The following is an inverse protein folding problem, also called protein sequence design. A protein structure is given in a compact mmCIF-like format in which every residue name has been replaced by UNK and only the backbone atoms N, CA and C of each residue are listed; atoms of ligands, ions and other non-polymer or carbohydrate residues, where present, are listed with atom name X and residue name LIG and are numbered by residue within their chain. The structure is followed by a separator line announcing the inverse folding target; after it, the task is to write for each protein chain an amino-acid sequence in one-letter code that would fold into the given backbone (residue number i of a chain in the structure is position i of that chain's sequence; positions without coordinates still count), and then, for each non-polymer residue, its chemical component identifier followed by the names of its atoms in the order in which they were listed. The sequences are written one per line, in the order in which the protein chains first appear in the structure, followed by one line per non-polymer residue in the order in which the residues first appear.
data_IF_160099582811
#
_entry.id   IF_160099582811
#
_cell.length_a   1.000
_cell.length_b   1.000
_cell.length_c   1.000
_cell.angle_alpha   90.00
_cell.angle_beta   90.00
_cell.angle_gamma   90.00
#
_symmetry.space_group_name_H-M   'P 1'
#
loop_
_entity.id
_entity.type
_entity.pdbx_description
1 polymer ?
#
# COMPACT_ATOMS: atom_id res chain seq x y z
N UNK A 1 -3.36 -16.01 4.70
CA UNK A 1 -4.26 -16.21 4.67
C UNK A 1 -4.71 -14.40 4.79
N UNK A 2 -5.89 -13.59 3.93
CA UNK A 2 -6.36 -12.03 4.24
C UNK A 2 -7.85 -12.03 4.55
N UNK A 3 -7.36 -11.20 6.09
CA UNK A 3 -9.10 -10.67 7.06
C UNK A 3 -8.60 -9.42 7.29
N UNK A 4 -9.20 -8.93 7.50
CA UNK A 4 -9.60 -7.56 8.09
C UNK A 4 -8.42 -7.38 9.17
N UNK A 5 -7.89 -6.27 9.49
CA UNK A 5 -7.05 -5.22 10.33
C UNK A 5 -7.50 -5.14 11.39
N UNK A 6 -7.10 -5.60 12.38
CA UNK A 6 -7.35 -6.00 14.27
C UNK A 6 -6.85 -4.60 14.98
N UNK A 7 -6.39 -4.14 15.49
CA UNK A 7 -5.83 -3.25 16.62
C UNK A 7 -4.66 -3.72 17.28
N UNK A 8 -4.78 -5.61 17.74
CA UNK A 8 -3.39 -6.02 17.73
C UNK A 8 -2.21 -6.00 16.33
N UNK A 9 -3.01 -5.69 15.60
CA UNK A 9 -2.18 -5.56 14.50
C UNK A 9 -1.14 -4.36 14.07
N UNK A 10 -1.93 -3.33 14.78
CA UNK A 10 -1.62 -1.69 14.61
C UNK A 10 0.24 -1.49 14.61
N UNK A 11 0.86 -2.47 15.53
CA UNK A 11 2.54 -1.98 15.19
C UNK A 11 3.11 -2.96 14.06
N UNK A 12 2.87 -4.26 14.37
CA UNK A 12 3.52 -5.17 13.54
C UNK A 12 3.09 -4.21 11.30
N UNK A 13 1.68 -3.30 11.57
CA UNK A 13 1.44 -2.80 10.40
C UNK A 13 2.23 -1.68 10.07
N UNK A 14 2.43 -0.79 11.25
CA UNK A 14 3.43 0.26 11.44
C UNK A 14 4.72 0.16 10.97
N UNK A 15 5.22 -0.80 11.48
CA UNK A 15 6.73 -1.80 11.32
C UNK A 15 6.62 -1.79 10.12
N UNK A 16 6.11 -2.81 9.54
CA UNK A 16 5.86 -2.36 7.61
C UNK A 16 5.85 -1.58 6.58
N UNK A 17 5.00 -0.75 7.34
CA UNK A 17 5.03 0.82 6.15
C UNK A 17 6.27 1.16 6.50
N UNK A 18 6.90 1.41 7.41
CA UNK A 18 7.93 1.88 7.74
C UNK A 18 9.31 1.76 7.00
N UNK A 19 9.25 0.29 7.31
CA UNK A 19 10.33 -0.53 6.62
C UNK A 19 10.40 -0.09 5.03
N UNK A 20 8.93 -0.34 4.37
CA UNK A 20 8.68 -0.40 3.23
C UNK A 20 8.96 1.19 2.73
N UNK A 21 8.71 2.12 3.09
CA UNK A 21 8.76 3.23 2.47
C UNK A 21 9.76 3.88 2.72
N UNK A 22 11.03 3.57 3.90
CA UNK A 22 12.12 3.93 3.88
C UNK A 22 13.09 3.27 2.36
N UNK A 23 12.39 2.04 2.18
CA UNK A 23 13.31 1.13 1.18
C UNK A 23 12.94 1.86 -0.51
N UNK A 24 11.40 1.91 -0.48
CA UNK A 24 11.23 1.99 -1.56
C UNK A 24 11.27 3.81 -2.05
N UNK A 25 11.40 4.60 -1.38
CA UNK A 25 11.73 5.89 -0.89
C UNK A 25 12.89 6.39 -1.04
N UNK A 26 13.75 6.10 -1.08
CA UNK A 26 15.56 6.32 -0.76
C UNK A 26 15.95 7.57 -0.84
N UNK A 27 14.95 8.50 -1.99
CA UNK A 27 15.62 9.63 -2.43
C UNK A 27 14.30 10.77 -1.58
N UNK A 28 13.53 10.39 0.05
CA UNK A 28 12.83 11.11 0.94
C UNK A 28 14.26 10.44 2.03
N UNK A 29 14.54 11.53 3.00
CA UNK A 29 15.01 11.22 3.97
C UNK A 29 14.41 10.65 5.21
N UNK A 30 15.27 9.72 5.40
CA UNK A 30 14.26 8.35 6.55
C UNK A 30 13.63 9.11 7.78
N UNK A 31 14.37 10.24 8.04
CA UNK A 31 13.67 10.96 9.19
C UNK A 31 12.66 11.39 9.11
N UNK A 32 11.43 11.65 8.05
CA UNK A 32 10.46 12.18 7.74
C UNK A 32 9.41 10.73 7.27
N UNK A 33 9.64 9.77 7.46
CA UNK A 33 8.92 8.82 7.70
C UNK A 33 8.76 8.36 9.41
N UNK A 34 10.01 8.76 10.38
CA UNK A 34 9.81 8.17 11.23
C UNK A 34 9.15 9.67 12.07
N UNK A 35 9.21 10.65 11.51
CA UNK A 35 8.17 11.61 11.98
C UNK A 35 6.67 11.88 11.94
N UNK A 36 6.48 10.75 11.03
CA UNK A 36 4.88 10.68 10.50
C UNK A 36 4.17 9.51 11.25
N UNK A 37 4.68 8.23 11.79
CA UNK A 37 4.85 7.30 12.62
C UNK A 37 3.83 7.49 13.65
N UNK A 38 3.52 7.67 14.39
CA UNK A 38 2.40 8.47 15.35
C UNK A 38 0.96 8.69 14.40
N UNK A 39 0.95 9.86 13.68
CA UNK A 39 -0.45 9.97 12.86
C UNK A 39 -0.48 9.01 11.85
N UNK A 40 0.64 8.22 11.37
CA UNK A 40 0.22 6.82 11.07
C UNK A 40 -0.76 5.59 11.88
N UNK A 41 -0.24 5.49 12.70
CA UNK A 41 -1.05 4.93 13.76
C UNK A 41 -2.18 5.09 13.77
N UNK A 42 -2.68 6.84 14.00
CA UNK A 42 -4.30 7.09 14.19
C UNK A 42 -4.92 6.86 12.78
N UNK A 43 -4.38 6.93 11.99
CA UNK A 43 -4.61 6.69 10.75
C UNK A 43 -5.24 5.85 10.33
N UNK A 44 -4.32 4.68 10.67
CA UNK A 44 -4.27 3.00 10.92
C UNK A 44 -5.71 2.37 11.59
N UNK A 45 -6.24 3.00 12.55
CA UNK A 45 -6.63 2.99 13.20
C UNK A 45 -8.17 2.91 13.10
N UNK A 46 -8.64 3.99 12.08
CA UNK A 46 -9.79 4.73 11.34
C UNK A 46 -9.77 4.43 9.70
N UNK A 47 -8.82 3.46 9.28
CA UNK A 47 -8.47 2.92 7.72
C UNK A 47 -9.42 1.78 7.92
N UNK A 48 -9.93 1.50 6.46
CA UNK A 48 -10.30 -0.18 6.00
C UNK A 48 -9.03 -0.45 5.34
N UNK A 49 -8.72 -1.46 6.43
CA UNK A 49 -7.41 -2.31 6.54
C UNK A 49 -7.67 -3.89 6.12
N UNK A 50 -6.78 -4.22 5.35
CA UNK A 50 -6.45 -6.06 5.23
C UNK A 50 -5.34 -6.19 5.18
N UNK A 51 -5.22 -7.64 6.16
CA UNK A 51 -3.92 -7.61 6.25
C UNK A 51 -3.55 -9.18 5.72
N UNK A 52 -2.22 -9.47 5.59
CA UNK A 52 -2.05 -10.80 4.84
C UNK A 52 -1.31 -11.44 5.98
N UNK A 53 -2.05 -12.97 6.67
CA UNK A 53 -1.22 -13.53 7.51
C UNK A 53 -0.70 -15.04 7.35
N UNK A 54 0.42 -15.21 7.69
CA UNK A 54 0.69 -16.55 7.54
C UNK A 54 -0.07 -17.75 8.23
N UNK A 55 -0.10 -18.48 7.62
CA UNK A 55 -0.91 -19.86 8.11
C UNK A 55 0.49 -20.46 8.84
N UNK A 56 1.99 -20.29 8.38
CA UNK A 56 2.50 -20.85 9.22
C UNK A 56 3.06 -20.73 10.45
N UNK A 57 2.84 -21.55 11.36
CA UNK A 57 3.66 -21.06 13.26
C UNK A 57 4.39 -21.69 13.14
N UNK A 58 5.83 -21.56 12.28
CA UNK A 58 7.15 -21.47 12.47
C UNK A 58 7.71 -20.70 13.12
N UNK A 59 8.21 -20.55 14.05
CA UNK A 59 8.92 -19.85 14.82
C UNK A 59 9.99 -18.65 14.10
N UNK A 60 10.66 -18.47 13.03
CA UNK A 60 11.41 -18.11 12.55
C UNK A 60 10.51 -16.94 11.38
N UNK A 61 8.95 -17.23 11.00
CA UNK A 61 8.10 -16.60 10.63
C UNK A 61 7.22 -15.45 11.21
N UNK A 62 7.35 -16.07 12.49
CA UNK A 62 6.68 -15.52 13.65
C UNK A 62 7.82 -14.02 14.40
N UNK A 63 8.33 -13.27 13.85
CA UNK A 63 9.01 -12.22 14.42
C UNK A 63 8.05 -11.23 14.92
N UNK A 64 8.51 -9.92 14.96
CA UNK A 64 8.11 -8.76 15.87
C UNK A 64 6.74 -8.12 15.35
N UNK A 65 6.56 -8.99 14.01
CA UNK A 65 5.09 -8.58 13.60
C UNK A 65 4.29 -9.71 13.73
N UNK A 66 4.04 -10.89 14.41
CA UNK A 66 3.23 -11.64 15.06
C UNK A 66 2.33 -12.44 13.55
N UNK A 67 3.69 -12.40 12.64
CA UNK A 67 2.61 -13.51 11.13
C UNK A 67 2.26 -12.46 10.28
N UNK A 68 2.31 -11.01 10.43
CA UNK A 68 1.92 -10.18 9.46
C UNK A 68 3.12 -10.31 8.30
N UNK A 69 2.42 -10.31 7.22
CA UNK A 69 3.58 -10.36 6.08
C UNK A 69 3.42 -9.36 4.98
N UNK A 70 1.95 -8.45 4.89
CA UNK A 70 1.75 -7.69 4.32
C UNK A 70 0.27 -7.08 4.78
N UNK A 71 0.23 -5.68 4.29
CA UNK A 71 -1.42 -5.03 4.02
C UNK A 71 -1.28 -4.16 3.25
N UNK A 72 -2.54 -3.70 2.53
CA UNK A 72 -2.92 -2.83 1.86
C UNK A 72 -4.22 -2.06 2.91
N UNK A 73 -4.34 -1.24 2.69
CA UNK A 73 -4.91 0.34 3.14
C UNK A 73 -5.67 0.90 2.48
N UNK A 74 -7.01 1.34 2.40
CA UNK A 74 -8.04 1.83 1.78
C UNK A 74 -8.51 3.10 2.08
N UNK A 75 -8.96 3.97 1.39
CA UNK A 75 -10.15 4.98 1.86
C UNK A 75 -11.23 4.97 0.69
N UNK A 76 -12.00 4.71 0.67
CA UNK A 76 -13.36 3.73 -0.11
C UNK A 76 -12.90 3.14 -1.28
N UNK A 77 -12.41 3.90 -2.71
CA UNK A 77 -12.16 3.06 -3.92
C UNK A 77 -10.84 3.47 -4.51
N UNK A 78 -10.06 4.53 -3.07
CA UNK A 78 -8.48 4.47 -2.94
C UNK A 78 -7.55 3.77 -2.33
N UNK A 79 -6.58 3.13 -2.75
CA UNK A 79 -5.88 2.45 -2.43
C UNK A 79 -4.66 3.48 -1.42
N UNK A 80 -4.60 3.65 -0.72
CA UNK A 80 -3.59 4.30 0.35
C UNK A 80 -2.64 3.68 0.14
N UNK A 81 -2.29 2.44 -0.27
CA UNK A 81 -0.81 1.68 -0.28
C UNK A 81 -1.24 0.11 -0.56
N UNK A 82 0.16 -0.68 -0.87
CA UNK A 82 -0.31 -2.17 -0.19
C UNK A 82 1.40 -1.96 0.35
N UNK A 83 1.72 -2.37 1.41
CA UNK A 83 3.07 -2.70 2.23
C UNK A 83 3.07 -4.49 2.37
N UNK A 84 4.08 -4.87 1.67
CA UNK A 84 5.05 -6.19 2.04
C UNK A 84 5.91 -5.93 2.62
N UNK A 85 6.68 -6.63 3.53
CA UNK A 85 7.58 -6.94 4.01
C UNK A 85 8.57 -7.56 3.13
N UNK A 86 9.60 -7.36 3.40
CA UNK A 86 11.09 -7.35 2.21
C UNK A 86 11.58 -8.39 2.57
N UNK A 87 11.45 -9.40 3.07
CA UNK A 87 11.76 -10.89 3.37
C UNK A 87 11.46 -11.81 2.57
N UNK A 88 9.43 -11.61 2.00
CA UNK A 88 8.78 -12.08 1.45
C UNK A 88 8.38 -11.40 0.40
N UNK A 89 8.90 -10.68 -0.14
CA UNK A 89 8.40 -9.78 -1.66
C UNK A 89 9.05 -11.05 -2.33
N UNK A 90 8.24 -10.97 -3.56
CA UNK A 90 7.99 -12.12 -4.85
C UNK A 90 7.41 -13.16 -4.40
N UNK A 91 6.87 -13.11 -3.33
CA UNK A 91 5.59 -14.59 -3.18
C UNK A 91 4.17 -14.41 -3.80
N UNK A 92 3.93 -13.03 -4.39
CA UNK A 92 2.79 -13.08 -4.46
C UNK A 92 1.70 -12.15 -3.39
N UNK A 93 2.38 -11.78 -2.44
CA UNK A 93 1.24 -11.25 -1.27
C UNK A 93 0.71 -9.64 -1.65
N UNK A 94 1.44 -8.99 -2.66
CA UNK A 94 0.85 -7.73 -2.68
C UNK A 94 0.09 -8.07 -4.20
N UNK A 95 0.22 -9.03 -4.87
CA UNK A 95 -1.04 -9.38 -5.91
C UNK A 95 -2.18 -9.98 -5.35
N UNK A 96 -1.65 -10.78 -4.39
CA UNK A 96 -3.33 -11.63 -3.14
C UNK A 96 -4.20 -9.96 -2.58
N UNK A 97 -3.45 -9.66 -2.55
CA UNK A 97 -3.92 -8.22 -1.73
C UNK A 97 -4.83 -7.34 -2.38
N UNK A 98 -4.01 -7.15 -3.17
CA UNK A 98 -4.81 -6.27 -4.70
C UNK A 98 -5.81 -7.04 -5.20
N UNK A 99 -5.72 -8.53 -5.94
CA UNK A 99 -6.89 -9.11 -6.06
C UNK A 99 -7.76 -9.26 -4.69
N UNK A 100 -7.87 -9.51 -3.68
CA UNK A 100 -8.93 -9.46 -3.32
C UNK A 100 -10.10 -7.56 -2.84
N UNK A 101 -9.15 -7.08 -3.26
CA UNK A 101 -9.98 -6.01 -3.06
C UNK A 101 -10.44 -5.74 -4.30
N UNK A 102 -9.83 -6.07 -5.38
CA UNK A 102 -10.70 -5.68 -6.66
C UNK A 102 -11.87 -6.57 -6.72
N UNK A 103 -11.96 -8.04 -6.60
CA UNK A 103 -13.25 -8.82 -5.84
C UNK A 103 -14.54 -8.13 -5.07
N UNK A 104 -13.70 -6.82 -4.25
CA UNK A 104 -14.98 -6.22 -3.17
C UNK A 104 -15.00 -4.44 -3.93
N UNK A 105 -14.52 -3.98 -4.61
CA UNK A 105 -14.43 -2.73 -5.67
C UNK A 105 -15.01 -2.72 -6.94
N UNK A 106 -15.41 -2.27 -7.51
CA UNK A 106 -16.13 -2.03 -9.01
C UNK A 106 -14.81 -0.98 -9.63
N UNK A 107 -13.86 -0.25 -9.13
CA UNK A 107 -13.00 0.82 -8.93
C UNK A 107 -11.88 0.80 -8.42
N UNK A 108 -10.87 1.10 -8.36
CA UNK A 108 -10.14 1.39 -7.84
C UNK A 108 -8.73 2.90 -8.25
N UNK A 109 -8.76 3.67 -7.43
CA UNK A 109 -7.75 4.61 -7.76
C UNK A 109 -6.35 4.80 -6.87
N UNK A 110 -5.26 4.85 -7.38
CA UNK A 110 -3.86 5.05 -6.77
C UNK A 110 -3.12 6.07 -6.99
N UNK A 111 -2.28 6.41 -6.36
CA UNK A 111 -1.23 7.43 -6.56
C UNK A 111 0.46 6.36 -6.58
N UNK A 112 1.27 7.16 -7.07
CA UNK A 112 2.52 6.33 -6.92
C UNK A 112 3.31 7.50 -7.40
N UNK A 113 4.95 7.43 -6.49
CA UNK A 113 5.99 8.23 -7.18
C UNK A 113 6.26 7.34 -8.29
N UNK A 114 6.90 8.15 -9.42
CA UNK A 114 7.32 7.62 -10.84
C UNK A 114 8.74 7.60 -10.50
N UNK A 115 9.40 7.32 -9.83
CA UNK A 115 10.33 7.13 -9.06
C UNK A 115 10.38 5.62 -8.10
N UNK A 116 9.15 5.56 -7.74
CA UNK A 116 9.07 4.12 -6.97
C UNK A 116 9.02 3.19 -8.31
N UNK A 117 9.79 2.72 -9.02
CA UNK A 117 9.78 2.08 -10.54
C UNK A 117 9.38 0.78 -10.20
N UNK A 118 9.20 0.26 -9.14
CA UNK A 118 9.26 -1.04 -8.97
C UNK A 118 7.68 -0.99 -8.66
N UNK A 119 7.27 -0.22 -7.76
CA UNK A 119 5.56 -0.51 -7.64
C UNK A 119 5.06 0.74 -9.01
N UNK A 120 5.11 1.18 -9.79
CA UNK A 120 5.05 1.59 -10.89
C UNK A 120 5.08 0.52 -12.08
N UNK A 121 5.99 -0.93 -11.67
CA UNK A 121 5.84 -1.96 -12.82
C UNK A 121 5.02 -3.07 -12.13
N UNK A 122 4.67 -3.19 -10.82
CA UNK A 122 3.69 -3.57 -9.93
C UNK A 122 2.60 -3.38 -10.53
N UNK A 123 1.73 -1.88 -10.42
CA UNK A 123 0.83 -2.24 -10.54
C UNK A 123 0.52 -2.04 -12.22
N UNK A 124 0.79 -1.90 -12.84
CA UNK A 124 0.96 -1.79 -14.87
C UNK A 124 0.48 -3.17 -14.93
N UNK A 125 1.66 -3.96 -14.03
CA UNK A 125 1.96 -5.95 -14.45
C UNK A 125 0.36 -6.59 -14.17
N UNK A 126 -0.35 -5.61 -13.16
CA UNK A 126 -1.52 -6.09 -12.35
C UNK A 126 -2.81 -5.47 -13.21
N UNK A 127 -2.85 -4.62 -14.33
CA UNK A 127 -3.67 -4.40 -15.02
C UNK A 127 -4.00 -3.43 -14.85
N UNK A 128 -3.34 -2.30 -13.73
CA UNK A 128 -4.17 -0.57 -13.16
C UNK A 128 -3.12 0.22 -13.99
N UNK A 129 -4.18 0.61 -15.19
CA UNK A 129 -3.83 1.50 -15.96
C UNK A 129 -3.23 3.11 -15.84
N UNK A 130 -2.80 3.49 -16.62
CA UNK A 130 -1.66 4.89 -16.10
C UNK A 130 -2.84 5.70 -16.79
N UNK A 131 -3.64 6.48 -16.07
CA UNK A 131 -4.34 8.10 -16.14
C UNK A 131 -3.52 9.28 -16.82
N UNK A 132 -3.47 10.08 -17.96
CA UNK A 132 -2.44 10.84 -18.10
C UNK A 132 -2.71 12.36 -17.63
N UNK A 133 -3.75 12.41 -16.48
CA UNK A 133 -3.94 13.39 -16.40
C UNK A 133 -2.65 14.06 -14.84
N UNK A 134 -1.60 14.53 -15.47
CA UNK A 134 -0.77 15.26 -15.03
C UNK A 134 -1.39 16.47 -13.95
N UNK A 135 -1.50 15.98 -12.82
CA UNK A 135 -1.39 17.29 -11.44
C UNK A 135 -0.23 17.74 -11.51
N UNK A 136 -0.14 19.15 -11.42
CA UNK A 136 1.41 19.48 -10.73
C UNK A 136 0.49 19.89 -9.51
N UNK A 137 1.16 18.63 -8.43
CA UNK A 137 1.26 19.44 -7.01
C UNK A 137 2.36 20.21 -6.97
N UNK A 138 2.15 21.42 -5.90
CA UNK A 138 3.54 22.23 -5.70
C UNK A 138 4.25 21.74 -5.31
N UNK A 139 4.73 20.83 -4.74
CA UNK A 139 5.99 20.12 -4.50
C UNK A 139 6.75 19.33 -5.58
N UNK A 140 8.06 19.87 -5.81
CA UNK A 140 8.75 19.18 -6.96
C UNK A 140 8.81 17.89 -7.37
N UNK A 141 7.93 17.09 -6.89
CA UNK A 141 7.91 15.29 -6.75
C UNK A 141 6.98 14.93 -7.45
N UNK A 142 7.19 14.54 -9.01
CA UNK A 142 6.23 13.84 -9.65
C UNK A 142 5.51 13.11 -9.17
N UNK A 143 4.35 12.38 -9.35
CA UNK A 143 3.09 11.55 -8.83
C UNK A 143 3.32 11.02 -10.29
N UNK A 144 2.54 9.82 -10.60
CA UNK A 144 1.63 9.42 -11.35
C UNK A 144 0.38 8.54 -10.69
N UNK A 145 -0.80 9.03 -11.49
CA UNK A 145 -1.73 8.40 -11.03
C UNK A 145 -2.26 7.05 -11.93
N UNK A 146 -2.79 6.09 -11.55
CA UNK A 146 -3.38 4.87 -11.84
C UNK A 146 -4.60 4.47 -11.28
N UNK A 147 -5.42 4.27 -12.14
CA UNK A 147 -7.16 3.42 -11.84
C UNK A 147 -7.07 2.74 -12.57
N UNK A 148 -8.03 1.88 -12.43
CA UNK A 148 -8.81 0.94 -12.47
C UNK A 148 -9.94 0.74 -12.83
N UNK A 149 -10.85 0.26 -14.05
CA UNK A 149 -12.17 0.37 -13.88
C UNK A 149 -12.53 -1.03 -14.71
N UNK A 150 -13.36 -1.83 -13.78
CA UNK A 150 -13.50 -3.32 -14.33
C UNK A 150 -14.92 -2.89 -15.53
N UNK A 151 -15.50 -1.32 -15.87
CA UNK A 151 -16.12 -0.74 -16.95
C UNK A 151 -16.08 0.52 -17.01
N UNK A 152 -15.20 1.16 -18.00
CA UNK A 152 -15.45 2.67 -18.95
C UNK A 152 -15.27 3.05 -17.31
N UNK A 153 -14.67 4.31 -17.05
CA UNK A 153 -14.43 5.73 -16.86
C UNK A 153 -13.76 6.65 -15.33
N UNK A 154 -12.91 7.20 -15.51
CA UNK A 154 -11.79 7.82 -14.33
C UNK A 154 -12.32 9.02 -13.80
N UNK A 155 -12.10 8.79 -12.40
CA UNK A 155 -11.83 10.02 -12.34
C UNK A 155 -10.97 9.87 -10.75
N UNK A 156 -10.48 11.00 -10.17
CA UNK A 156 -9.10 11.34 -9.34
C UNK A 156 -9.20 12.15 -8.50
N UNK A 157 -8.91 12.25 -7.17
CA UNK A 157 -8.72 13.11 -6.13
C UNK A 157 -7.46 12.85 -5.65
N UNK A 158 -6.90 14.54 -5.48
CA UNK A 158 -5.39 14.51 -5.46
C UNK A 158 -5.01 14.84 -4.32
N UNK A 159 -5.96 15.00 -3.34
CA UNK A 159 -6.06 16.26 -2.35
C UNK A 159 -5.56 14.88 -0.79
N UNK A 160 -5.21 13.91 -0.88
CA UNK A 160 -4.46 12.82 0.55
C UNK A 160 -3.21 12.20 0.27
N UNK A 161 -2.13 12.87 0.85
CA UNK A 161 -1.01 12.66 1.32
C UNK A 161 0.00 14.38 0.96
#
# INVERSE_FOLDING_TARGET
MIRKFQRQDLEAAVKIWLAANKEAHDFIDPCYWEGYKDAVKEMFLQAEIYVFETEDMMEEIFDETGGILGFIGLDKDYVEGIFVRGDVRSQSIGKQLLDFVKQKRKRLELNVYVKNKRAVQFYEREGILYSKRRKRCGNRRKRILYAMDKINDFYMNPEKI
#
